data_IF_403109992071
#
_entry.id   IF_403109992071
#
_cell.length_a   1.000
_cell.length_b   1.000
_cell.length_c   1.000
_cell.angle_alpha   90.00
_cell.angle_beta   90.00
_cell.angle_gamma   90.00
#
_symmetry.space_group_name_H-M   'P 1'
#
loop_
_entity.id
_entity.type
_entity.pdbx_description
1 polymer ?
#
# COMPACT_ATOMS: atom_id res chain seq x y z
N UNK A 1 25.05 3.37 7.89
CA UNK A 1 24.72 1.93 6.96
C UNK A 1 23.93 2.87 6.44
N UNK A 2 23.24 2.65 4.97
CA UNK A 2 22.16 2.81 4.57
C UNK A 2 20.70 2.29 4.98
N UNK A 3 19.71 2.89 4.99
CA UNK A 3 18.55 1.77 5.50
C UNK A 3 18.20 1.58 4.06
N UNK A 4 17.65 0.04 4.35
CA UNK A 4 17.45 -0.60 2.82
C UNK A 4 16.38 -0.02 2.84
N UNK A 5 15.95 0.22 1.70
CA UNK A 5 14.55 0.55 0.89
C UNK A 5 13.51 0.14 1.86
N UNK A 6 12.75 0.14 2.73
CA UNK A 6 11.57 -0.33 3.11
C UNK A 6 10.68 0.48 2.31
N UNK A 7 9.31 0.32 1.76
CA UNK A 7 8.52 0.61 0.68
C UNK A 7 7.89 1.45 1.28
N UNK A 8 8.18 2.46 2.20
CA UNK A 8 7.49 3.36 2.55
C UNK A 8 6.11 4.32 2.22
N UNK A 9 6.26 4.14 1.18
CA UNK A 9 4.78 4.54 0.61
C UNK A 9 3.28 3.09 0.44
N UNK A 10 4.15 2.10 0.06
CA UNK A 10 2.84 0.93 0.68
C UNK A 10 2.86 0.61 2.25
N UNK A 11 3.54 1.15 3.40
CA UNK A 11 3.43 0.90 4.24
C UNK A 11 2.54 2.43 5.09
N UNK A 12 2.33 3.49 4.36
CA UNK A 12 1.78 4.50 4.46
C UNK A 12 0.26 4.39 4.24
N UNK A 13 -0.22 3.82 2.76
CA UNK A 13 -1.38 3.41 2.61
C UNK A 13 -1.78 2.64 3.48
N UNK A 14 -1.37 1.56 3.39
CA UNK A 14 -1.90 -0.01 4.35
C UNK A 14 -2.16 1.04 5.37
N UNK A 15 -1.17 2.22 6.60
CA UNK A 15 -1.98 2.61 7.45
C UNK A 15 -2.95 3.45 7.04
N UNK A 16 -3.17 4.30 6.68
CA UNK A 16 -4.09 5.06 5.63
C UNK A 16 -5.74 4.34 5.82
N UNK A 17 -5.35 3.34 5.31
CA UNK A 17 -6.36 2.65 5.23
C UNK A 17 -6.63 1.89 6.70
N UNK A 18 -6.23 1.07 7.40
CA UNK A 18 -6.45 0.99 8.84
C UNK A 18 -6.49 2.20 9.83
N UNK A 19 -6.39 3.36 9.56
CA UNK A 19 -6.75 4.62 10.59
C UNK A 19 -7.72 5.02 9.81
N UNK A 20 -7.49 5.68 8.39
CA UNK A 20 -8.80 6.64 8.21
C UNK A 20 -9.60 5.81 7.46
N UNK A 21 -10.31 5.02 7.02
CA UNK A 21 -10.08 4.22 6.12
C UNK A 21 -11.41 4.64 5.63
N UNK A 22 -12.75 5.15 5.97
CA UNK A 22 -13.94 5.74 5.92
C UNK A 22 -13.86 6.86 5.21
N UNK A 23 -12.82 7.36 5.73
CA UNK A 23 -12.52 9.12 5.19
C UNK A 23 -11.41 8.98 3.96
N UNK A 24 -10.47 8.08 4.31
CA UNK A 24 -9.52 7.72 2.92
C UNK A 24 -10.28 7.20 1.26
N UNK A 25 -11.52 6.60 1.85
CA UNK A 25 -12.23 5.92 0.47
C UNK A 25 -12.80 7.24 0.00
N UNK A 26 -13.73 8.11 1.08
CA UNK A 26 -14.71 9.24 0.23
C UNK A 26 -13.96 9.71 -0.29
N UNK A 27 -12.06 10.68 0.08
CA UNK A 27 -11.31 11.36 -0.55
C UNK A 27 -10.52 10.82 -1.82
N UNK A 28 -10.86 9.14 -2.10
CA UNK A 28 -10.68 8.44 -3.37
C UNK A 28 -11.78 8.44 -4.56
N UNK A 29 -13.39 9.00 -3.87
CA UNK A 29 -14.26 9.04 -4.46
C UNK A 29 -15.19 7.97 -4.29
N UNK A 30 -14.80 6.96 -3.19
CA UNK A 30 -15.31 5.74 -3.33
C UNK A 30 -16.32 5.77 -1.92
N UNK A 31 -17.68 5.67 -2.29
CA UNK A 31 -19.15 5.91 -1.47
C UNK A 31 -19.27 4.75 -1.51
N UNK A 32 -19.10 4.12 -0.63
CA UNK A 32 -19.10 2.60 0.58
C UNK A 32 -19.73 2.93 1.80
N UNK A 33 -20.44 1.72 2.66
CA UNK A 33 -20.53 2.21 3.43
C UNK A 33 -19.55 0.45 4.38
N UNK A 34 -18.83 0.39 5.18
CA UNK A 34 -17.71 -0.12 5.73
C UNK A 34 -18.65 -0.74 6.38
N UNK A 35 -18.36 -2.11 7.05
CA UNK A 35 -19.11 -2.84 8.02
C UNK A 35 -17.63 -3.08 8.80
N UNK A 36 -16.71 -4.10 7.78
CA UNK A 36 -15.69 -4.90 8.24
C UNK A 36 -14.47 -4.90 7.69
N UNK A 37 -13.05 -4.50 8.35
CA UNK A 37 -12.01 -4.55 7.55
C UNK A 37 -11.22 -6.52 8.28
N UNK A 38 -11.70 -6.74 6.91
CA UNK A 38 -11.12 -7.96 6.58
C UNK A 38 -9.62 -8.36 6.71
N UNK A 39 -9.32 -9.30 7.34
CA UNK A 39 -7.82 -10.30 7.59
C UNK A 39 -7.49 -10.43 5.86
N UNK A 40 -6.35 -9.50 5.77
CA UNK A 40 -5.30 -9.82 4.51
C UNK A 40 -5.02 -11.60 5.23
N UNK A 41 -5.29 -12.17 3.93
CA UNK A 41 -5.05 -13.57 4.05
C UNK A 41 -3.93 -13.77 3.58
N UNK A 42 -2.74 -14.44 4.56
CA UNK A 42 -1.98 -15.35 3.69
C UNK A 42 -2.92 -16.46 2.75
N UNK A 43 -3.15 -16.80 1.96
CA UNK A 43 -3.30 -17.65 0.99
C UNK A 43 -2.70 -18.87 1.38
N UNK A 44 -2.87 -19.55 1.83
CA UNK A 44 -1.93 -21.18 2.10
C UNK A 44 -3.06 -22.01 1.57
N UNK A 45 -2.43 -22.34 0.54
CA UNK A 45 -3.30 -23.80 -0.27
C UNK A 45 -2.37 -25.17 0.27
N UNK A 46 -3.16 -25.74 1.12
CA UNK A 46 -3.33 -27.23 1.38
C UNK A 46 -3.40 -27.83 0.31
N UNK A 47 -2.86 -28.28 -0.63
CA UNK A 47 -3.13 -29.45 -1.20
C UNK A 47 -2.33 -30.52 -1.44
N UNK A 48 -3.57 -31.82 -0.62
CA UNK A 48 -2.87 -32.71 -0.21
C UNK A 48 -1.43 -33.35 -0.14
N UNK A 49 -0.61 -32.82 1.13
CA UNK A 49 0.52 -33.20 1.33
C UNK A 49 1.71 -32.30 0.83
N UNK A 50 1.26 -31.16 0.43
CA UNK A 50 2.48 -29.95 0.23
C UNK A 50 2.05 -28.81 0.63
N UNK A 51 2.55 -27.89 1.40
CA UNK A 51 2.29 -26.30 1.37
C UNK A 51 2.93 -25.97 0.68
N UNK A 52 1.43 -25.21 -0.42
CA UNK A 52 2.46 -23.89 -1.21
C UNK A 52 1.89 -22.85 -0.32
N UNK A 53 3.13 -22.55 -0.20
CA UNK A 53 3.00 -20.49 0.33
C UNK A 53 2.99 -19.61 -0.70
N UNK A 54 1.90 -18.82 -0.54
CA UNK A 54 1.87 -17.81 -2.14
C UNK A 54 2.09 -16.72 -1.06
N UNK A 55 3.43 -16.06 -0.86
CA UNK A 55 3.84 -14.62 -0.38
C UNK A 55 3.00 -13.46 -1.51
N UNK A 56 2.05 -13.94 -2.10
CA UNK A 56 0.80 -12.67 -2.55
C UNK A 56 -0.04 -12.35 -1.65
N UNK A 57 0.65 -11.08 -1.04
CA UNK A 57 -0.31 -10.50 -0.14
C UNK A 57 -1.17 -9.84 -0.83
N UNK A 58 -2.58 -9.76 -0.47
CA UNK A 58 -3.56 -8.29 -0.89
C UNK A 58 -3.10 -7.49 0.50
N UNK A 59 -3.39 -6.26 -0.52
CA UNK A 59 -2.86 -5.25 0.36
C UNK A 59 -3.91 -4.74 1.52
N UNK A 60 -5.20 -4.91 0.41
CA UNK A 60 -6.00 -4.61 1.79
C UNK A 60 -7.94 -5.21 1.06
N UNK A 61 -8.58 -5.65 2.07
CA UNK A 61 -9.81 -6.16 1.99
C UNK A 61 -11.12 -5.56 3.17
N UNK A 62 -11.96 -5.08 2.58
CA UNK A 62 -13.12 -4.34 3.69
C UNK A 62 -14.92 -5.47 3.10
N UNK A 63 -15.45 -5.44 3.71
CA UNK A 63 -16.25 -5.86 3.49
C UNK A 63 -17.18 -4.39 3.79
N UNK A 64 -18.48 -4.15 2.91
CA UNK A 64 -19.27 -3.46 3.00
C UNK A 64 -20.55 -3.43 3.68
N UNK A 65 -21.38 -2.50 4.08
CA UNK A 65 -22.53 -3.00 4.68
C UNK A 65 -23.91 -3.71 4.02
N UNK A 66 -23.48 -3.32 2.50
CA UNK A 66 -24.42 -4.49 1.06
C UNK A 66 -23.90 -5.65 0.97
N UNK A 67 -22.62 -5.86 1.31
CA UNK A 67 -22.25 -7.30 1.40
C UNK A 67 -21.19 -7.42 0.78
N UNK A 68 -21.20 -6.50 -0.57
CA UNK A 68 -19.97 -6.63 -0.94
C UNK A 68 -18.42 -7.06 -0.62
N UNK A 69 -16.99 -7.25 -0.73
CA UNK A 69 -16.37 -7.14 -0.64
C UNK A 69 -15.05 -6.10 -1.87
N UNK A 70 -14.40 -5.66 -0.83
CA UNK A 70 -13.73 -4.39 -1.75
C UNK A 70 -12.12 -4.81 -1.48
N UNK A 71 -11.79 -5.65 -2.71
CA UNK A 71 -10.43 -5.53 -2.70
C UNK A 71 -9.20 -4.58 -3.67
N UNK A 72 -8.12 -4.34 -2.60
CA UNK A 72 -7.53 -2.99 -2.85
C UNK A 72 -6.00 -3.45 -2.97
N UNK A 73 -5.97 -3.04 -4.46
CA UNK A 73 -3.93 -3.23 -4.64
C UNK A 73 -3.70 -2.16 -4.73
N UNK A 74 -2.58 -1.78 -4.24
CA UNK A 74 -1.59 -0.60 -4.41
C UNK A 74 -0.56 -0.65 -5.47
N UNK A 75 -0.05 0.33 -6.66
CA UNK A 75 0.64 0.55 -7.54
C UNK A 75 1.48 1.25 -7.54
N UNK A 76 2.93 1.65 -7.18
CA UNK A 76 3.69 2.99 -7.46
C UNK A 76 3.89 3.45 -9.31
N UNK A 77 3.81 2.07 -9.66
CA UNK A 77 4.15 2.83 -10.94
C UNK A 77 3.53 2.49 -12.06
N UNK A 78 3.26 2.81 -13.11
CA UNK A 78 2.51 2.32 -14.18
C UNK A 78 2.41 1.21 -14.41
N UNK A 79 0.67 0.65 -14.53
CA UNK A 79 -0.04 -0.46 -14.38
C UNK A 79 0.99 -1.81 -15.87
N UNK A 80 1.14 -2.51 -15.76
CA UNK A 80 1.52 -3.92 -16.51
C UNK A 80 0.73 -4.97 -16.91
N UNK A 81 0.50 -5.75 -18.41
CA UNK A 81 -0.34 -6.82 -17.90
C UNK A 81 0.04 -7.51 -16.99
N UNK A 82 0.99 -7.87 -16.23
CA UNK A 82 1.25 -8.69 -15.42
C UNK A 82 0.69 -8.57 -14.04
N UNK A 83 0.51 -7.00 -14.12
CA UNK A 83 -0.20 -6.59 -12.60
C UNK A 83 -1.56 -6.72 -12.87
N UNK A 84 -2.04 -6.14 -14.12
CA UNK A 84 -3.57 -6.75 -14.39
C UNK A 84 -3.70 -8.68 -13.93
N UNK A 85 -2.81 -9.31 -14.66
CA UNK A 85 -3.06 -10.82 -14.58
C UNK A 85 -2.93 -10.75 -12.65
N UNK A 86 -2.36 -10.59 -12.24
CA UNK A 86 -2.08 -10.73 -11.06
C UNK A 86 -3.08 -10.58 -10.23
N UNK A 87 -3.78 -9.25 -10.57
CA UNK A 87 -5.12 -8.66 -9.60
C UNK A 87 -6.19 -9.79 -10.52
N UNK A 88 -6.07 -10.41 -11.39
CA UNK A 88 -7.11 -10.86 -11.52
C UNK A 88 -6.70 -12.06 -11.13
N UNK A 89 -6.02 -12.60 -10.96
CA UNK A 89 -5.70 -13.83 -10.17
C UNK A 89 -6.55 -13.88 -8.77
N UNK A 90 -6.20 -12.90 -8.31
CA UNK A 90 -6.70 -12.22 -6.40
C UNK A 90 -8.07 -12.43 -6.36
N UNK A 91 -8.37 -11.42 -7.53
CA UNK A 91 -10.11 -11.45 -7.46
C UNK A 91 -10.93 -12.73 -7.75
N UNK A 92 -10.21 -13.94 -8.25
CA UNK A 92 -10.86 -14.95 -8.60
C UNK A 92 -10.98 -15.59 -7.93
N UNK A 93 -9.71 -15.40 -6.98
CA UNK A 93 -9.47 -16.32 -5.60
C UNK A 93 -10.42 -15.76 -4.55
N UNK A 94 -10.62 -14.71 -4.05
CA UNK A 94 -11.51 -14.40 -3.15
C UNK A 94 -12.85 -14.55 -3.87
N UNK A 95 -13.51 -14.35 -4.99
CA UNK A 95 -14.62 -14.23 -5.90
C UNK A 95 -14.93 -15.82 -5.52
N UNK A 96 -14.14 -16.87 -5.65
CA UNK A 96 -14.65 -18.53 -5.67
C UNK A 96 -14.55 -18.89 -4.04
N UNK A 97 -13.60 -18.02 -3.05
CA UNK A 97 -13.64 -18.80 -1.87
C UNK A 97 -15.08 -17.71 -0.79
N UNK A 98 -15.22 -16.89 -1.01
CA UNK A 98 -15.73 -16.10 0.05
C UNK A 98 -17.67 -16.24 -0.91
N UNK A 99 -17.80 -16.70 -2.46
CA UNK A 99 -19.02 -16.27 -2.92
C UNK A 99 -19.87 -15.38 -2.64
N UNK A 100 -19.27 -14.01 -2.49
CA UNK A 100 -19.57 -13.06 -2.37
C UNK A 100 -19.50 -12.15 -3.52
N UNK A 101 -20.09 -10.88 -4.04
CA UNK A 101 -19.90 -10.09 -5.04
C UNK A 101 -18.38 -9.63 -3.89
N UNK A 102 -17.52 -9.11 -5.62
CA UNK A 102 -16.17 -9.01 -4.98
C UNK A 102 -15.95 -7.82 -5.92
N UNK A 103 -15.41 -6.64 -5.41
CA UNK A 103 -15.10 -5.87 -6.30
C UNK A 103 -13.64 -5.29 -6.01
N UNK A 104 -12.69 -5.40 -7.48
CA UNK A 104 -11.19 -4.55 -7.24
C UNK A 104 -10.90 -3.52 -7.72
N UNK A 105 -10.19 -2.91 -6.71
CA UNK A 105 -9.80 -1.60 -7.13
C UNK A 105 -8.09 -1.72 -6.87
N UNK A 106 -7.56 -0.62 -8.03
CA UNK A 106 -6.43 -0.77 -8.30
C UNK A 106 -5.93 0.65 -7.93
N UNK A 107 -5.20 1.20 -6.83
CA UNK A 107 -5.04 2.42 -6.69
C UNK A 107 -3.54 2.49 -7.20
N UNK A 108 -3.08 3.27 -8.00
CA UNK A 108 -1.99 3.92 -9.12
C UNK A 108 -1.49 5.09 -8.42
N UNK A 109 -0.31 5.14 -8.31
CA UNK A 109 0.27 6.54 -7.82
C UNK A 109 1.04 7.06 -8.56
N UNK A 110 0.64 6.78 -10.12
CA UNK A 110 1.41 7.51 -10.89
C UNK A 110 0.41 8.06 -11.90
N UNK A 111 0.32 9.03 -12.84
CA UNK A 111 -0.05 9.42 -13.49
C UNK A 111 -0.32 8.69 -15.43
N UNK A 112 0.69 7.62 -15.11
CA UNK A 112 0.94 6.96 -16.46
C UNK A 112 0.23 5.59 -16.57
N UNK A 113 -0.24 5.22 -18.01
CA UNK A 113 -0.49 4.21 -17.90
C UNK A 113 -1.93 3.98 -18.82
N UNK A 114 -2.23 3.14 -19.79
CA UNK A 114 -3.32 2.83 -20.86
C UNK A 114 -3.91 1.57 -20.52
N UNK A 115 -3.23 0.83 -20.20
CA UNK A 115 -4.11 -0.25 -19.05
C UNK A 115 -5.09 -0.77 -18.63
N UNK A 116 -6.53 -0.79 -19.27
CA UNK A 116 -7.64 -1.10 -18.39
C UNK A 116 -8.26 -2.27 -18.05
N UNK A 117 -7.73 -3.19 -18.68
CA UNK A 117 -8.01 -4.76 -18.54
C UNK A 117 -7.66 -5.78 -19.35
N UNK A 118 -7.90 -6.85 -18.50
CA UNK A 118 -7.09 -8.12 -18.83
C UNK A 118 -8.10 -9.24 -19.40
N UNK A 119 -7.67 -9.58 -20.80
CA UNK A 119 -8.40 -10.70 -21.74
C UNK A 119 -7.58 -12.02 -20.83
N UNK A 120 -8.06 -12.98 -20.69
CA UNK A 120 -7.74 -14.58 -20.54
C UNK A 120 -8.51 -14.82 -21.30
N UNK A 121 -8.63 -15.96 -22.40
CA UNK A 121 -9.51 -16.78 -23.21
C UNK A 121 -10.41 -15.69 -23.72
N UNK A 122 -11.88 -15.76 -23.24
CA UNK A 122 -13.37 -15.48 -23.78
C UNK A 122 -13.79 -14.80 -22.41
N UNK A 123 -12.51 -14.12 -21.50
CA UNK A 123 -13.40 -13.52 -19.89
C UNK A 123 -12.23 -12.46 -20.43
N UNK A 124 -12.88 -11.25 -19.95
CA UNK A 124 -12.30 -9.78 -19.60
C UNK A 124 -12.58 -9.27 -18.32
N UNK A 125 -11.49 -8.78 -17.88
CA UNK A 125 -11.31 -8.54 -16.66
C UNK A 125 -11.33 -6.76 -16.62
N UNK A 126 -12.07 -6.26 -15.97
CA UNK A 126 -12.19 -4.99 -15.87
C UNK A 126 -11.90 -4.17 -14.10
N UNK A 127 -10.97 -4.12 -13.85
CA UNK A 127 -11.03 -3.98 -11.80
C UNK A 127 -11.14 -2.13 -12.11
N UNK A 128 -11.61 -1.86 -11.70
CA UNK A 128 -11.79 -0.02 -11.05
C UNK A 128 -10.57 0.34 -11.03
N UNK A 129 -9.86 0.94 -11.85
CA UNK A 129 -8.64 1.38 -11.63
C UNK A 129 -8.96 3.33 -11.06
N UNK A 130 -8.13 3.66 -10.16
CA UNK A 130 -8.04 4.97 -9.43
C UNK A 130 -6.60 5.28 -9.48
N UNK A 131 -6.25 6.77 -10.43
CA UNK A 131 -4.74 7.10 -10.50
C UNK A 131 -5.11 8.37 -9.95
N UNK A 132 -4.30 8.30 -8.33
CA UNK A 132 -4.74 9.35 -7.64
C UNK A 132 -3.72 10.53 -8.15
N UNK A 133 -2.80 10.83 -8.56
CA UNK A 133 -1.94 11.54 -9.69
C UNK A 133 -2.95 12.46 -10.68
N UNK A 134 -4.50 11.63 -10.86
CA UNK A 134 -4.97 12.64 -11.87
C UNK A 134 -5.82 13.00 -11.07
N UNK A 135 -6.16 13.11 -10.22
CA UNK A 135 -7.34 13.91 -9.14
C UNK A 135 -6.81 15.10 -8.23
N UNK A 136 -7.33 15.97 -8.70
CA UNK A 136 -7.36 17.21 -8.31
C UNK A 136 -7.47 17.86 -6.91
N UNK A 137 -6.48 17.83 -6.21
CA UNK A 137 -7.05 18.53 -4.48
C UNK A 137 -6.76 20.03 -4.15
N UNK A 138 -6.13 20.69 -5.31
CA UNK A 138 -6.11 22.01 -4.73
C UNK A 138 -6.80 22.83 -4.42
N UNK A 139 -8.09 22.81 -4.24
CA UNK A 139 -9.51 23.83 -4.25
C UNK A 139 -9.69 22.83 -2.41
N UNK A 140 -9.58 21.62 -2.31
CA UNK A 140 -9.86 21.24 -0.59
C UNK A 140 -8.72 21.89 -0.08
N UNK A 141 -7.11 22.03 -0.64
CA UNK A 141 -6.22 22.30 0.35
C UNK A 141 -6.43 23.89 0.46
N UNK A 142 -7.03 24.39 0.11
CA UNK A 142 -7.66 25.71 0.14
C UNK A 142 -8.02 26.12 1.28
N UNK A 143 -9.36 25.44 1.30
CA UNK A 143 -10.39 25.15 2.00
C UNK A 143 -9.42 24.79 3.47
N UNK A 144 -9.09 23.97 3.63
CA UNK A 144 -7.94 23.50 4.90
C UNK A 144 -7.41 24.53 5.17
N UNK A 145 -6.39 25.12 4.06
CA UNK A 145 -5.96 26.47 4.86
C UNK A 145 -6.65 27.54 5.10
N UNK A 146 -7.76 27.95 4.78
CA UNK A 146 -8.38 28.92 5.15
C UNK A 146 -8.63 28.87 6.08
N UNK A 147 -9.47 27.75 6.70
CA UNK A 147 -10.16 26.87 7.78
C UNK A 147 -8.99 27.32 9.36
N UNK A 148 -7.81 27.10 9.24
CA UNK A 148 -6.12 27.02 9.55
C UNK A 148 -6.02 28.60 9.66
N UNK A 149 -6.50 29.41 8.91
CA UNK A 149 -6.09 30.95 9.42
C UNK A 149 -6.81 31.50 10.36
N UNK A 150 -8.22 30.66 10.07
CA UNK A 150 -9.30 31.28 10.82
C UNK A 150 -9.78 30.64 12.54
N UNK A 151 -8.45 29.69 12.85
CA UNK A 151 -8.45 28.87 14.20
C UNK A 151 -9.89 27.95 13.90
N UNK A 152 -10.39 27.56 13.23
CA UNK A 152 -11.38 26.70 12.83
C UNK A 152 -11.39 25.08 12.86
N UNK A 153 -11.99 24.17 13.68
CA UNK A 153 -11.47 22.80 13.77
C UNK A 153 -11.08 22.04 12.43
N UNK A 154 -10.94 21.08 12.38
CA UNK A 154 -10.80 20.54 11.04
C UNK A 154 -11.38 19.41 11.65
N UNK A 155 -12.80 18.51 10.53
CA UNK A 155 -13.33 17.09 10.56
C UNK A 155 -11.87 15.97 10.60
N UNK A 156 -12.86 14.52 10.65
CA UNK A 156 -11.63 13.47 10.41
C UNK A 156 -11.18 13.48 8.93
N UNK A 157 -12.33 13.90 7.98
CA UNK A 157 -11.81 14.15 6.45
C UNK A 157 -10.89 15.12 6.28
N UNK A 158 -10.99 16.03 6.59
CA UNK A 158 -10.01 16.99 6.35
C UNK A 158 -8.62 16.88 7.23
N UNK A 159 -8.56 15.77 8.10
CA UNK A 159 -7.13 15.51 8.57
C UNK A 159 -6.98 14.47 7.87
N UNK A 160 -8.19 13.55 7.70
CA UNK A 160 -7.31 12.31 6.54
C UNK A 160 -6.72 12.52 5.25
N UNK A 161 -7.54 13.95 4.96
CA UNK A 161 -7.46 14.34 3.12
C UNK A 161 -5.58 15.44 3.44
N UNK A 162 -5.43 15.42 4.41
CA UNK A 162 -4.38 16.36 4.95
C UNK A 162 -2.96 15.61 4.69
N UNK A 163 -3.17 14.46 5.62
CA UNK A 163 -2.10 13.67 5.74
C UNK A 163 -1.91 12.76 4.26
N UNK A 164 -3.13 12.28 3.51
CA UNK A 164 -2.91 11.74 2.09
C UNK A 164 -2.38 13.15 0.93
N UNK A 165 -2.68 14.26 1.24
CA UNK A 165 -2.24 15.12 0.22
C UNK A 165 -0.84 14.92 -0.82
N UNK A 166 0.25 14.17 -0.29
CA UNK A 166 1.09 13.92 -1.34
C UNK A 166 1.35 13.17 -2.09
N UNK A 167 -0.43 12.32 -2.17
CA UNK A 167 -0.79 11.77 -3.39
C UNK A 167 -1.17 11.98 -4.33
N UNK A 168 -1.92 12.95 -4.20
CA UNK A 168 -3.17 13.78 -5.13
C UNK A 168 -1.80 14.61 -5.83
N UNK A 169 -2.51 15.20 -7.01
CA UNK A 169 -2.28 16.09 -7.95
C UNK A 169 -2.36 17.49 -7.27
N UNK A 170 -1.33 17.85 -6.97
CA UNK A 170 -1.20 19.24 -6.52
C UNK A 170 -0.24 20.48 -7.41
N UNK A 171 -0.31 21.79 -7.56
CA UNK A 171 0.45 22.89 -7.67
C UNK A 171 1.60 22.52 -6.89
N UNK A 172 1.95 22.40 -5.90
CA UNK A 172 3.28 22.06 -5.15
C UNK A 172 3.75 20.59 -5.08
N UNK A 173 5.22 20.77 -4.88
CA UNK A 173 5.78 18.92 -4.64
C UNK A 173 5.43 18.95 -3.43
N UNK A 174 5.51 17.24 -3.65
CA UNK A 174 4.99 16.41 -2.57
C UNK A 174 6.36 16.59 -1.32
N UNK A 175 7.31 17.22 -1.52
CA UNK A 175 8.18 17.42 -0.54
C UNK A 175 7.68 18.79 0.23
N UNK A 176 7.05 19.54 -0.51
CA UNK A 176 6.81 20.96 -0.11
C UNK A 176 5.57 21.08 0.80
N UNK A 177 4.39 20.32 -0.03
CA UNK A 177 3.33 20.08 0.98
C UNK A 177 3.35 19.44 2.54
N UNK A 178 4.12 18.00 1.94
CA UNK A 178 4.93 17.37 3.19
C UNK A 178 5.17 18.59 4.48
N UNK A 179 5.69 19.18 4.04
CA UNK A 179 6.76 19.95 4.85
C UNK A 179 5.52 20.98 5.21
N UNK A 180 5.07 21.80 4.58
CA UNK A 180 3.70 22.75 5.09
C UNK A 180 2.55 21.79 6.24
N UNK A 181 2.19 20.73 5.67
CA UNK A 181 1.21 19.83 6.52
C UNK A 181 1.84 20.11 8.24
N UNK A 182 3.81 19.63 8.39
CA UNK A 182 3.71 19.63 9.48
C UNK A 182 3.92 20.94 10.13
N UNK A 183 4.32 21.94 9.68
CA UNK A 183 3.87 23.15 10.02
C UNK A 183 2.27 23.26 10.17
N UNK A 184 1.67 23.25 9.40
CA UNK A 184 0.22 23.16 10.43
C UNK A 184 -0.63 22.42 11.35
N UNK A 185 0.11 21.28 11.28
CA UNK A 185 0.38 19.92 12.54
C UNK A 185 0.51 21.26 13.68
N UNK A 186 2.30 21.25 13.51
CA UNK A 186 2.71 22.41 14.62
C UNK A 186 2.46 23.55 15.83
N UNK A 187 1.86 24.59 14.37
CA UNK A 187 1.47 25.98 14.93
C UNK A 187 -0.31 25.73 15.13
N UNK A 188 -0.89 24.87 14.58
CA UNK A 188 -2.39 24.49 14.25
C UNK A 188 -2.79 23.17 15.23
N UNK A 189 -2.05 22.63 15.79
CA UNK A 189 -2.65 21.42 16.72
C UNK A 189 -4.01 21.27 17.34
N UNK A 190 -4.27 22.77 17.95
CA UNK A 190 -5.58 22.89 18.41
C UNK A 190 -6.89 22.53 17.66
N UNK A 191 -6.48 23.21 16.43
CA UNK A 191 -7.55 22.50 15.20
C UNK A 191 -7.99 21.23 14.73
N UNK A 192 -6.71 20.46 15.55
CA UNK A 192 -7.04 18.95 15.02
C UNK A 192 -7.54 18.14 16.14
N UNK A 193 -8.46 17.04 16.14
CA UNK A 193 -9.12 16.23 17.30
C UNK A 193 -8.27 15.69 17.88
N UNK A 194 -8.02 15.49 19.08
CA UNK A 194 -6.90 15.10 19.61
C UNK A 194 -7.26 13.55 19.42
N UNK A 195 -7.87 12.95 19.42
CA UNK A 195 -8.15 11.63 19.13
C UNK A 195 -6.95 11.02 17.87
N UNK A 196 -6.92 11.84 17.03
CA UNK A 196 -6.69 11.35 15.99
C UNK A 196 -4.89 11.94 15.96
N UNK A 197 -4.29 12.88 16.93
CA UNK A 197 -3.33 13.16 16.66
C UNK A 197 -1.82 12.20 16.69
N UNK A 198 -2.35 11.44 17.00
CA UNK A 198 -0.96 10.22 17.34
C UNK A 198 -0.71 9.47 15.87
N UNK A 199 -2.38 8.89 14.96
CA UNK A 199 -2.36 8.58 13.64
C UNK A 199 -1.69 9.31 12.61
N UNK A 200 -2.02 11.29 12.97
CA UNK A 200 -1.59 12.18 11.94
C UNK A 200 0.00 11.79 12.02
N UNK A 201 0.63 12.16 13.35
CA UNK A 201 1.90 12.18 13.49
C UNK A 201 2.77 10.82 12.73
N UNK A 202 2.27 9.96 13.16
CA UNK A 202 2.56 8.31 11.96
C UNK A 202 2.51 8.47 11.18
N UNK A 203 1.35 9.28 10.38
CA UNK A 203 0.91 9.13 8.68
C UNK A 203 2.71 10.28 8.42
N UNK A 204 2.57 11.33 8.92
CA UNK A 204 3.27 12.32 8.78
C UNK A 204 4.91 11.96 8.70
N UNK A 205 5.32 11.28 9.63
CA UNK A 205 6.41 10.75 9.70
C UNK A 205 6.90 9.56 8.36
N UNK A 206 5.69 8.83 8.13
CA UNK A 206 5.88 8.27 6.79
C UNK A 206 6.15 8.95 5.66
N UNK A 207 5.29 10.12 5.19
CA UNK A 207 6.12 10.98 4.24
C UNK A 207 6.63 11.87 4.12
N UNK A 208 7.44 12.18 5.49
CA UNK A 208 8.88 12.72 5.29
C UNK A 208 9.33 11.88 5.10
N UNK A 209 9.70 10.36 5.64
CA UNK A 209 10.48 9.62 5.25
C UNK A 209 10.42 8.84 3.79
N UNK A 210 9.38 9.40 2.84
CA UNK A 210 9.10 9.36 1.68
C UNK A 210 9.81 10.24 0.76
N UNK A 211 9.16 11.44 0.53
CA UNK A 211 9.54 12.58 -0.16
C UNK A 211 10.22 13.63 0.20
N UNK A 212 10.65 13.59 1.57
CA UNK A 212 11.63 14.44 1.91
C UNK A 212 12.74 14.23 2.16
N UNK A 213 14.31 15.08 1.29
CA UNK A 213 15.33 14.60 1.12
C UNK A 213 16.14 14.70 2.73
N UNK A 214 16.94 13.78 2.77
CA UNK A 214 17.65 13.14 3.72
C UNK A 214 18.41 14.15 5.02
N UNK A 215 18.56 15.54 4.36
CA UNK A 215 19.34 16.17 4.93
C UNK A 215 18.23 16.84 5.75
N UNK A 216 16.90 17.33 5.24
CA UNK A 216 16.03 17.92 5.28
C UNK A 216 14.70 17.12 6.75
N UNK A 217 14.72 15.94 6.84
CA UNK A 217 14.05 14.97 7.90
C UNK A 217 14.42 15.33 9.19
N UNK A 218 15.17 15.83 10.05
CA UNK A 218 15.42 15.81 11.00
C UNK A 218 14.70 16.67 11.55
N UNK A 219 14.92 18.12 10.78
CA UNK A 219 14.06 19.28 10.73
C UNK A 219 12.71 19.01 11.01
N UNK A 220 12.26 18.36 10.69
CA UNK A 220 10.50 17.80 9.94
C UNK A 220 9.76 17.19 10.83
N UNK A 221 11.07 16.48 11.37
CA UNK A 221 10.70 15.19 12.71
C UNK A 221 10.56 15.72 14.00
N UNK A 222 11.34 16.89 14.16
CA UNK A 222 10.84 17.66 15.33
C UNK A 222 9.93 18.68 15.23
N UNK A 223 9.37 18.82 14.40
CA UNK A 223 7.75 19.22 14.16
C UNK A 223 7.08 18.71 14.61
N UNK A 224 6.77 17.50 13.86
CA UNK A 224 5.73 16.48 14.50
C UNK A 224 5.99 15.87 16.19
N UNK A 225 4.82 15.82 17.00
CA UNK A 225 5.44 15.55 18.21
C UNK A 225 5.01 14.54 18.56
N UNK A 226 5.90 13.34 18.46
CA UNK A 226 6.80 12.06 18.58
C UNK A 226 6.58 11.66 20.47
N UNK A 227 5.37 11.44 20.69
CA UNK A 227 5.11 11.24 21.72
C UNK A 227 5.88 9.72 21.83
N UNK A 228 5.85 8.71 22.98
CA UNK A 228 6.20 7.69 23.15
C UNK A 228 5.77 6.21 22.81
N UNK A 229 4.16 6.98 22.56
CA UNK A 229 3.29 5.83 21.60
C UNK A 229 3.67 6.19 20.33
N UNK A 230 3.63 7.07 19.70
CA UNK A 230 4.31 7.33 18.16
C UNK A 230 5.30 6.38 18.02
N UNK A 231 6.43 6.63 19.02
CA UNK A 231 7.28 5.85 18.33
C UNK A 231 7.36 4.61 18.82
N UNK A 232 6.77 3.98 19.64
CA UNK A 232 6.26 2.41 19.55
C UNK A 232 5.56 2.15 18.16
N UNK A 233 5.07 2.60 17.36
CA UNK A 233 4.18 2.46 16.52
C UNK A 233 5.11 2.15 14.98
N UNK A 234 5.79 3.12 14.99
CA UNK A 234 7.10 3.50 14.06
C UNK A 234 7.64 2.45 14.23
N UNK A 235 8.33 2.11 15.77
CA UNK A 235 9.45 0.33 15.26
C UNK A 235 8.45 -0.67 15.38
N UNK A 236 7.27 -0.74 15.25
CA UNK A 236 6.40 -2.00 15.14
C UNK A 236 6.52 -1.66 13.26
N UNK A 237 6.21 -0.59 12.75
CA UNK A 237 5.96 -0.63 11.06
C UNK A 237 7.18 -0.75 11.01
N UNK A 238 9.00 -0.34 11.35
CA UNK A 238 9.89 -0.59 11.19
C UNK A 238 10.43 -2.64 10.97
N UNK A 239 9.70 -2.95 11.81
CA UNK A 239 10.04 -4.16 12.18
C UNK A 239 9.29 -5.59 11.70
N UNK A 240 8.15 -4.96 11.10
CA UNK A 240 6.68 -5.51 9.82
C UNK A 240 7.57 -5.79 8.53
N UNK A 241 8.19 -4.30 8.39
CA UNK A 241 8.51 -4.37 7.12
C UNK A 241 9.64 -4.63 6.59
N UNK A 242 10.56 -4.53 7.73
CA UNK A 242 12.00 -5.39 7.76
C UNK A 242 11.92 -7.19 7.74
N UNK A 243 10.70 -7.37 8.31
CA UNK A 243 10.34 -8.90 8.25
C UNK A 243 9.82 -9.08 6.81
N UNK A 244 8.77 -8.25 6.55
CA UNK A 244 8.55 -8.45 5.16
C UNK A 244 9.31 -8.97 3.85
N UNK A 245 10.49 -7.19 3.94
CA UNK A 245 11.40 -7.06 3.09
C UNK A 245 12.50 -8.69 3.41
N UNK A 246 12.93 -9.11 4.22
CA UNK A 246 13.90 -10.04 4.72
C UNK A 246 12.75 -11.40 3.59
N UNK A 247 11.82 -12.02 3.59
CA UNK A 247 10.66 -12.83 3.39
C UNK A 247 11.03 -12.78 2.00
N UNK A 248 10.34 -11.52 1.48
CA UNK A 248 10.60 -11.35 -0.42
C UNK A 248 12.01 -11.37 -0.49
N UNK A 249 13.29 -10.69 0.03
CA UNK A 249 14.54 -10.74 -0.57
C UNK A 249 14.75 -12.37 -0.33
N UNK A 250 14.43 -13.29 0.41
CA UNK A 250 14.90 -14.61 0.39
C UNK A 250 14.37 -15.41 -0.72
N UNK A 251 13.04 -15.09 -1.25
CA UNK A 251 12.48 -15.83 -2.11
C UNK A 251 13.05 -15.41 -3.37
N UNK A 252 13.57 -13.97 -3.73
CA UNK A 252 13.96 -13.49 -5.12
C UNK A 252 15.23 -13.93 -4.96
N UNK A 253 15.98 -14.02 -4.05
CA UNK A 253 17.63 -14.13 -4.44
C UNK A 253 17.48 -15.97 -4.37
N UNK A 254 16.60 -16.60 -4.21
CA UNK A 254 16.71 -18.05 -3.97
C UNK A 254 15.57 -18.42 -5.16
N UNK A 255 15.13 -17.67 -6.01
CA UNK A 255 14.92 -17.52 -7.76
C UNK A 255 15.73 -17.22 -8.49
N UNK A 256 16.43 -16.42 -7.91
CA UNK A 256 17.85 -15.58 -9.08
C UNK A 256 19.01 -16.70 -9.00
N UNK A 257 19.31 -17.34 -7.64
CA UNK A 257 20.56 -18.48 -7.66
C UNK A 257 20.10 -20.01 -8.54
N UNK A 258 18.72 -20.10 -8.53
CA UNK A 258 18.13 -21.02 -9.06
C UNK A 258 18.05 -20.75 -10.57
N UNK A 259 17.71 -20.01 -11.14
CA UNK A 259 17.62 -19.25 -12.66
C UNK A 259 19.37 -19.24 -13.41
N UNK A 260 20.00 -19.01 -12.39
CA UNK A 260 21.84 -18.88 -12.60
C UNK A 260 21.83 -20.21 -12.76
N UNK A 261 21.63 -20.81 -12.03
CA UNK A 261 22.47 -22.50 -11.85
C UNK A 261 21.50 -23.37 -13.04
N UNK A 262 20.35 -23.10 -13.37
CA UNK A 262 19.79 -23.81 -14.66
C UNK A 262 20.42 -23.04 -16.04
N UNK A 263 21.02 -22.18 -15.97
CA UNK A 263 21.91 -21.61 -17.34
C UNK A 263 22.84 -22.43 -17.40
N UNK A 264 23.53 -23.26 -16.21
CA UNK A 264 24.66 -24.15 -16.83
C UNK A 264 24.66 -25.54 -16.31
N UNK A 265 23.36 -26.09 -15.83
CA UNK A 265 23.57 -27.21 -15.21
C UNK A 265 21.65 -27.37 -15.42
N UNK A 266 21.47 -29.14 -15.55
CA UNK A 266 20.36 -29.91 -16.05
C UNK A 266 19.40 -29.81 -14.62
N UNK A 267 18.06 -29.25 -14.87
CA UNK A 267 17.06 -29.27 -14.00
C UNK A 267 17.15 -30.65 -12.52
N UNK A 268 17.87 -32.04 -13.04
CA UNK A 268 18.02 -32.70 -12.02
C UNK A 268 19.35 -32.70 -11.09
N UNK A 269 20.23 -31.97 -11.76
CA UNK A 269 21.72 -31.76 -11.39
C UNK A 269 21.03 -31.05 -10.35
N UNK A 270 20.49 -29.45 -10.55
CA UNK A 270 20.10 -28.13 -9.57
C UNK A 270 19.00 -28.91 -8.50
N UNK A 271 18.89 -29.57 -8.38
CA UNK A 271 17.83 -30.58 -7.38
C UNK A 271 18.69 -31.10 -6.71
N UNK A 272 19.36 -31.78 -7.52
CA UNK A 272 20.23 -32.89 -6.39
C UNK A 272 21.24 -31.79 -5.72
N UNK A 273 21.84 -30.97 -6.18
CA UNK A 273 22.76 -29.66 -5.51
C UNK A 273 22.19 -28.49 -4.58
N UNK A 274 20.79 -28.34 -4.93
CA UNK A 274 19.80 -27.47 -3.60
C UNK A 274 19.08 -28.78 -2.78
N UNK A 275 19.51 -29.97 -2.53
CA UNK A 275 18.49 -31.11 -1.75
C UNK A 275 17.11 -30.55 -2.08
N UNK A 276 16.90 -30.31 -3.68
CA UNK A 276 14.83 -30.12 -3.69
C UNK A 276 14.97 -30.69 -4.34
N UNK A 277 13.55 -30.91 -4.53
CA UNK A 277 12.84 -32.05 -5.72
C UNK A 277 12.66 -30.96 -7.05
N UNK A 278 13.11 -31.71 -8.20
CA UNK A 278 12.55 -31.25 -9.16
C UNK A 278 11.41 -29.91 -9.93
N UNK A 279 10.26 -30.57 -9.14
CA UNK A 279 8.95 -30.31 -8.98
C UNK A 279 8.97 -28.68 -8.37
N UNK A 280 9.56 -28.61 -7.64
CA UNK A 280 9.93 -26.85 -6.54
C UNK A 280 10.80 -26.65 -7.51
N UNK A 281 11.70 -26.85 -8.44
CA UNK A 281 12.72 -25.61 -8.85
C UNK A 281 11.67 -25.43 -9.79
N UNK A 282 10.98 -25.93 -10.72
CA UNK A 282 10.19 -25.78 -11.79
C UNK A 282 9.04 -24.66 -11.28
N UNK A 283 8.90 -24.91 -10.11
CA UNK A 283 7.46 -23.72 -9.70
C UNK A 283 8.20 -22.53 -8.98
N UNK A 284 9.40 -22.05 -9.32
CA UNK A 284 10.31 -21.26 -8.52
C UNK A 284 10.66 -20.62 -9.70
N UNK A 285 10.79 -21.20 -10.70
CA UNK A 285 11.30 -20.76 -11.98
C UNK A 285 10.55 -19.71 -13.02
N UNK A 286 9.45 -20.88 -12.72
CA UNK A 286 7.93 -20.07 -13.42
C UNK A 286 7.10 -19.40 -12.77
N UNK A 287 7.47 -19.24 -11.72
CA UNK A 287 6.16 -18.27 -10.94
C UNK A 287 4.76 -18.59 -10.60
N UNK A 288 5.20 -20.25 -10.54
CA UNK A 288 3.17 -20.89 -10.25
C UNK A 288 3.74 -21.56 -9.27
#
# INVERSE_FOLDING_TARGET
>A
MPIENIKNRDIFLKFCFMYFLVHILKVLGIDEEIDEILPSEQITFQKIGKEKIFDNFLDFQVLTKSGKILVFEFKKRTLTNDDLKQAFEYYDRVHCKQKADVKLIIIVLSNNGRIKEYTKLDITFHPEIIKTKSINKQKDLSIIRHKLEHNNDLTLYECSLLVALPLFELEESEADITREVCELIKYKSDCIPNEIVDEISVAMYLNIMEYVEEEKRDELLEMINMAEKVQGIIAQIKNEGRSEGRSEGRSEGRQEIIARLLKNHGIEEVARLLGMKTSEILKIVNGK
#
